data_IF_194829645592
#
_entry.id   IF_194829645592
#
_cell.length_a   1.000
_cell.length_b   1.000
_cell.length_c   1.000
_cell.angle_alpha   90.00
_cell.angle_beta   90.00
_cell.angle_gamma   90.00
#
_symmetry.space_group_name_H-M   'P 1'
#
loop_
_entity.id
_entity.type
_entity.pdbx_description
1 polymer ?
#
# COMPACT_ATOMS: atom_id res chain seq x y z
N UNK A 1 16.68 -6.02 -8.28
CA UNK A 1 15.80 -6.97 -9.03
C UNK A 1 14.89 -6.44 -10.54
N UNK A 2 15.46 -8.08 -11.11
CA UNK A 2 15.38 -7.63 -12.79
C UNK A 2 14.09 -6.59 -13.46
N UNK A 3 14.59 -6.20 -14.50
CA UNK A 3 13.35 -5.85 -15.06
C UNK A 3 12.03 -7.34 -15.91
N UNK A 4 12.98 -8.22 -15.96
CA UNK A 4 11.99 -9.72 -15.89
C UNK A 4 10.98 -9.48 -15.20
N UNK A 5 11.41 -9.40 -13.82
CA UNK A 5 10.80 -9.86 -12.44
C UNK A 5 9.31 -8.84 -12.53
N UNK A 6 9.48 -7.32 -13.29
CA UNK A 6 8.51 -6.70 -13.14
C UNK A 6 7.88 -6.55 -14.24
N UNK A 7 8.32 -7.27 -15.26
CA UNK A 7 7.35 -7.37 -16.45
C UNK A 7 6.58 -8.57 -16.46
N UNK A 8 6.98 -9.56 -16.02
CA UNK A 8 6.43 -10.74 -15.10
C UNK A 8 5.42 -10.50 -14.23
N UNK A 9 5.42 -9.45 -13.40
CA UNK A 9 4.41 -9.01 -12.30
C UNK A 9 2.98 -8.16 -13.31
N UNK A 10 3.30 -7.92 -14.20
CA UNK A 10 2.45 -6.68 -14.69
C UNK A 10 1.72 -7.25 -15.67
N UNK A 11 2.07 -8.65 -16.49
CA UNK A 11 1.71 -9.24 -17.30
C UNK A 11 0.87 -10.53 -16.43
N UNK A 12 1.16 -10.70 -15.07
CA UNK A 12 0.70 -11.89 -14.12
C UNK A 12 1.12 -13.40 -14.51
N UNK A 13 2.31 -13.03 -15.22
CA UNK A 13 3.12 -14.99 -15.28
C UNK A 13 3.86 -15.18 -14.38
N UNK A 14 3.53 -14.67 -12.82
CA UNK A 14 4.03 -15.00 -12.09
C UNK A 14 3.48 -15.71 -10.97
N UNK A 15 3.22 -17.21 -11.08
CA UNK A 15 1.44 -17.51 -10.67
C UNK A 15 1.73 -17.81 -8.87
N UNK A 16 3.74 -17.67 -8.43
CA UNK A 16 3.94 -17.61 -7.26
C UNK A 16 3.55 -16.45 -5.95
N UNK A 17 3.38 -15.53 -6.69
CA UNK A 17 3.24 -14.19 -6.48
C UNK A 17 1.57 -13.72 -6.24
N UNK A 18 1.21 -14.73 -5.29
CA UNK A 18 -0.35 -14.56 -4.93
C UNK A 18 -0.65 -13.08 -4.64
N UNK A 19 0.09 -12.23 -3.97
CA UNK A 19 -0.09 -10.87 -3.56
C UNK A 19 -0.50 -9.81 -4.85
N UNK A 20 0.61 -10.16 -5.96
CA UNK A 20 0.03 -9.38 -7.12
C UNK A 20 -0.46 -9.53 -8.25
N UNK A 21 -1.34 -11.07 -8.38
CA UNK A 21 -2.49 -11.47 -8.86
C UNK A 21 -3.87 -11.35 -8.09
N UNK A 22 -3.97 -11.22 -6.81
CA UNK A 22 -4.65 -10.82 -6.02
C UNK A 22 -5.36 -9.16 -5.60
N UNK A 23 -4.30 -8.16 -5.38
CA UNK A 23 -4.76 -7.10 -5.77
C UNK A 23 -5.65 -6.18 -6.86
N UNK A 24 -5.03 -6.65 -8.01
CA UNK A 24 -5.77 -6.15 -9.40
C UNK A 24 -7.64 -5.92 -9.01
N UNK A 25 -7.46 -7.35 -8.41
CA UNK A 25 -9.15 -7.92 -8.49
C UNK A 25 -9.69 -7.31 -7.47
N UNK A 26 -9.26 -6.82 -6.13
CA UNK A 26 -9.90 -6.25 -5.43
C UNK A 26 -10.43 -4.49 -5.65
N UNK A 27 -9.63 -3.84 -6.90
CA UNK A 27 -10.17 -3.01 -7.34
C UNK A 27 -11.38 -2.93 -8.73
N UNK A 28 -11.61 -4.51 -8.69
CA UNK A 28 -12.67 -4.51 -9.81
C UNK A 28 -11.62 -5.03 -11.15
N UNK A 29 -10.71 -4.82 -11.30
CA UNK A 29 -10.22 -4.98 -12.41
C UNK A 29 -9.99 -6.97 -12.85
N UNK A 30 -10.34 -7.07 -14.25
CA UNK A 30 -9.79 -8.32 -14.74
C UNK A 30 -8.33 -8.44 -15.21
N UNK A 31 -8.07 -7.28 -15.94
CA UNK A 31 -6.52 -7.28 -16.40
C UNK A 31 -5.77 -6.49 -15.56
N UNK A 32 -4.73 -7.76 -15.02
CA UNK A 32 -3.77 -6.89 -14.58
C UNK A 32 -2.82 -6.18 -14.76
N UNK A 33 -2.56 -6.13 -16.54
CA UNK A 33 -1.33 -5.17 -16.91
C UNK A 33 -2.35 -3.69 -16.92
N UNK A 34 -3.42 -3.65 -17.04
CA UNK A 34 -4.12 -2.74 -17.25
C UNK A 34 -4.36 -1.94 -15.78
N UNK A 35 -4.48 -2.75 -14.44
CA UNK A 35 -4.33 -1.84 -13.44
C UNK A 35 -2.70 -1.87 -12.93
N UNK A 36 -1.85 -2.46 -13.52
CA UNK A 36 -0.42 -1.71 -13.05
C UNK A 36 0.44 -0.67 -13.33
N UNK A 37 -0.30 -0.64 -14.38
CA UNK A 37 -0.30 0.34 -15.39
C UNK A 37 -0.64 1.84 -15.47
N UNK A 38 -1.77 2.04 -14.35
CA UNK A 38 -3.16 3.08 -13.70
C UNK A 38 -2.57 3.05 -12.19
N UNK A 39 -1.44 2.86 -11.71
CA UNK A 39 -1.25 3.05 -9.97
C UNK A 39 0.23 2.88 -10.07
N UNK A 40 0.59 3.45 -8.71
CA UNK A 40 1.86 3.70 -8.43
C UNK A 40 1.55 2.53 -7.20
N UNK A 41 2.78 1.87 -7.19
CA UNK A 41 3.19 0.60 -5.98
C UNK A 41 4.53 0.24 -5.22
N UNK A 42 4.64 0.58 -4.42
CA UNK A 42 5.89 0.40 -3.57
C UNK A 42 6.14 -0.31 -2.24
N UNK A 43 6.76 -0.67 -1.48
CA UNK A 43 6.86 -1.34 -0.47
C UNK A 43 7.73 -0.15 0.20
N UNK A 44 6.94 0.15 1.50
CA UNK A 44 7.07 0.78 2.18
C UNK A 44 8.72 1.02 2.81
N UNK A 45 9.31 0.22 3.46
CA UNK A 45 10.77 -0.23 3.52
C UNK A 45 11.73 -0.46 1.66
N UNK A 46 12.82 0.12 1.41
CA UNK A 46 13.13 0.33 0.23
C UNK A 46 13.94 -0.98 0.10
N UNK A 47 14.29 -1.50 1.16
CA UNK A 47 15.02 -2.94 1.29
C UNK A 47 15.40 -3.99 1.59
N UNK A 48 15.43 -5.25 1.91
CA UNK A 48 14.72 -6.11 2.29
C UNK A 48 15.09 -6.10 3.82
N UNK A 49 14.56 -6.77 4.70
CA UNK A 49 14.55 -6.75 6.26
C UNK A 49 15.08 -8.01 6.27
N UNK A 50 16.52 -8.13 6.84
CA UNK A 50 17.21 -8.99 6.92
C UNK A 50 16.70 -10.37 6.40
N UNK A 51 17.08 -11.75 6.74
CA UNK A 51 16.97 -12.97 6.55
C UNK A 51 15.66 -13.06 6.73
N UNK A 52 15.28 -14.63 5.85
CA UNK A 52 13.87 -14.63 5.80
C UNK A 52 12.93 -15.19 6.90
N UNK A 53 13.62 -15.62 7.93
CA UNK A 53 12.96 -15.57 9.02
C UNK A 53 13.19 -14.60 10.13
N UNK A 54 13.15 -13.32 9.68
CA UNK A 54 12.99 -11.79 10.11
C UNK A 54 12.27 -11.01 9.56
N UNK A 55 11.56 -11.57 8.33
CA UNK A 55 10.66 -10.71 7.33
C UNK A 55 9.56 -10.41 8.56
N UNK A 56 9.17 -10.88 9.23
CA UNK A 56 7.72 -10.55 10.28
C UNK A 56 8.62 -9.11 10.56
N UNK A 57 9.72 -9.34 11.01
CA UNK A 57 10.34 -8.11 12.37
C UNK A 57 9.98 -6.96 11.65
N UNK A 58 9.80 -5.64 12.57
CA UNK A 58 9.68 -4.42 11.89
C UNK A 58 11.04 -4.09 11.54
N UNK A 59 11.31 -3.04 10.52
CA UNK A 59 12.19 -2.75 9.60
C UNK A 59 13.17 -1.88 10.57
N UNK A 60 14.21 -1.68 10.33
CA UNK A 60 15.29 -0.81 11.49
C UNK A 60 14.85 0.10 11.48
N UNK A 61 15.50 0.85 12.61
CA UNK A 61 15.03 2.60 12.43
C UNK A 61 15.65 3.20 11.24
N UNK A 62 16.90 2.71 10.88
CA UNK A 62 17.22 3.60 9.57
C UNK A 62 16.53 3.27 8.32
N UNK A 63 15.72 2.22 8.27
CA UNK A 63 14.88 1.58 7.18
C UNK A 63 13.06 2.37 7.44
N UNK A 64 12.66 2.25 8.65
CA UNK A 64 12.10 3.12 8.57
C UNK A 64 11.97 4.50 8.41
N UNK A 65 12.80 5.41 8.46
CA UNK A 65 13.20 6.77 8.83
C UNK A 65 13.22 6.93 6.94
N UNK A 66 13.57 6.43 6.64
CA UNK A 66 14.33 5.67 5.20
C UNK A 66 12.95 5.33 4.07
N UNK A 67 12.41 4.68 4.68
CA UNK A 67 10.53 4.49 4.32
C UNK A 67 9.54 5.42 4.60
N UNK A 68 9.61 6.20 5.75
CA UNK A 68 8.60 7.66 6.24
C UNK A 68 9.34 8.59 5.07
N UNK A 69 10.14 8.87 4.71
CA UNK A 69 11.18 9.96 3.78
C UNK A 69 10.36 9.88 2.75
N UNK A 70 10.37 8.41 2.07
CA UNK A 70 9.88 7.81 0.90
C UNK A 70 8.76 8.22 0.81
N UNK A 71 7.52 8.00 1.68
CA UNK A 71 5.98 8.00 0.99
C UNK A 71 6.14 9.47 0.96
N UNK A 72 6.58 10.70 1.74
CA UNK A 72 6.09 11.89 1.63
C UNK A 72 6.61 12.49 0.25
N UNK A 73 7.82 11.93 -0.26
CA UNK A 73 8.19 12.39 -1.57
C UNK A 73 7.02 11.83 -2.44
N UNK A 74 7.11 10.80 -2.55
CA UNK A 74 6.21 9.95 -3.81
C UNK A 74 4.74 10.83 -3.66
N UNK A 75 4.41 10.98 -2.45
CA UNK A 75 2.47 11.74 -2.20
C UNK A 75 3.09 13.16 -2.61
N UNK A 76 4.27 13.80 -2.48
CA UNK A 76 4.40 15.54 -3.01
C UNK A 76 4.60 15.27 -4.54
N UNK A 77 5.44 14.30 -4.77
CA UNK A 77 5.78 14.18 -6.21
C UNK A 77 4.57 13.90 -7.24
N UNK A 78 3.57 12.88 -7.06
CA UNK A 78 2.38 12.50 -7.60
C UNK A 78 1.12 12.83 -7.27
N UNK A 79 0.66 13.38 -6.31
CA UNK A 79 0.44 13.83 -5.56
C UNK A 79 -1.12 12.80 -5.81
N UNK A 80 -1.56 11.88 -5.25
CA UNK A 80 -3.03 10.91 -5.79
C UNK A 80 -3.82 11.12 -4.85
N UNK A 81 -4.61 10.68 -5.29
CA UNK A 81 -6.23 11.21 -4.30
C UNK A 81 -6.03 10.19 -3.26
N UNK A 82 -6.03 8.84 -3.63
CA UNK A 82 -5.87 8.20 -2.33
C UNK A 82 -4.54 7.14 -1.99
N UNK A 83 -4.16 6.77 -0.88
CA UNK A 83 -3.10 5.80 -0.57
C UNK A 83 -3.78 4.86 0.01
N UNK A 84 -3.73 3.48 -0.36
CA UNK A 84 -4.06 2.18 0.13
C UNK A 84 -2.62 1.74 1.05
N UNK A 85 -2.85 1.24 1.82
CA UNK A 85 -1.38 0.79 2.79
C UNK A 85 -1.86 -0.89 3.17
N UNK A 86 -1.56 -2.11 2.61
CA UNK A 86 -1.46 -3.47 2.77
C UNK A 86 -0.94 -3.28 3.84
N UNK A 87 -1.39 -3.01 5.22
CA UNK A 87 -0.63 -3.50 6.47
C UNK A 87 -1.81 -3.78 7.88
N UNK A 88 -1.27 -4.09 8.69
CA UNK A 88 -2.43 -4.05 10.03
C UNK A 88 -0.84 -3.29 10.96
N UNK A 89 -0.24 -4.33 11.03
CA UNK A 89 0.95 -3.52 12.19
C UNK A 89 1.84 -2.68 11.82
N UNK A 90 1.99 -2.38 10.72
CA UNK A 90 3.48 -1.39 10.06
C UNK A 90 2.30 0.27 10.14
N UNK A 91 1.44 0.16 10.37
CA UNK A 91 1.18 1.92 10.41
C UNK A 91 1.36 2.79 11.01
N UNK A 92 1.71 2.40 12.30
CA UNK A 92 2.69 2.92 13.48
C UNK A 92 3.79 3.59 12.49
N UNK A 93 4.32 2.98 11.93
CA UNK A 93 6.04 3.23 11.45
C UNK A 93 5.91 4.50 9.96
N UNK A 94 4.48 4.75 9.71
CA UNK A 94 4.54 5.84 8.60
C UNK A 94 4.29 6.70 9.18
N UNK A 95 4.50 8.22 8.42
CA UNK A 95 4.70 9.60 8.42
C UNK A 95 3.16 9.99 8.78
N UNK A 96 3.73 10.92 10.24
CA UNK A 96 2.00 11.23 11.01
C UNK A 96 1.19 12.07 9.89
N UNK A 97 0.20 12.01 10.03
CA UNK A 97 -1.34 12.51 9.03
C UNK A 97 -1.54 13.42 10.22
N UNK A 98 -3.05 14.32 9.75
CA UNK A 98 -3.20 15.55 9.86
C UNK A 98 -3.92 15.12 11.71
N UNK A 99 -4.66 13.77 11.17
CA UNK A 99 -6.07 13.65 12.92
C UNK A 99 -4.76 13.31 14.28
N UNK A 100 -3.64 13.44 13.55
CA UNK A 100 -2.25 13.06 15.06
C UNK A 100 -2.88 11.37 15.57
N UNK A 101 -3.85 11.15 15.17
CA UNK A 101 -3.63 9.70 15.67
C UNK A 101 -2.46 8.94 14.99
N UNK A 102 -2.54 7.48 15.67
CA UNK A 102 -1.47 6.76 15.23
C UNK A 102 -2.41 5.00 15.08
N UNK A 103 -3.47 5.18 15.40
CA UNK A 103 -4.33 3.87 15.26
C UNK A 103 -4.40 3.91 13.62
N UNK A 104 -4.60 2.77 12.75
CA UNK A 104 -4.93 2.70 11.41
C UNK A 104 -6.18 2.90 11.63
N UNK A 105 -6.55 3.88 10.28
CA UNK A 105 -7.90 3.97 9.68
C UNK A 105 -8.50 2.35 9.61
N UNK A 106 -9.45 2.30 10.28
CA UNK A 106 -10.45 1.19 10.04
C UNK A 106 -11.18 1.18 8.81
N UNK A 107 -11.68 -0.15 8.45
CA UNK A 107 -12.62 0.37 7.11
C UNK A 107 -13.98 0.02 7.70
N UNK A 108 -14.13 0.19 9.14
CA UNK A 108 -15.36 -0.27 9.90
C UNK A 108 -15.43 0.06 11.14
N UNK A 109 -15.73 1.35 11.60
CA UNK A 109 -16.34 2.53 10.69
C UNK A 109 -15.33 2.85 9.26
N UNK A 110 -16.14 3.33 8.65
CA UNK A 110 -15.19 3.31 7.11
C UNK A 110 -14.67 4.82 7.60
N UNK A 111 -13.06 4.79 7.39
CA UNK A 111 -12.31 5.76 8.05
C UNK A 111 -10.98 6.02 7.22
N UNK A 112 -10.65 7.18 7.14
CA UNK A 112 -9.50 7.08 6.29
C UNK A 112 -8.84 8.15 7.31
N UNK A 113 -6.98 8.63 7.38
CA UNK A 113 -6.55 9.41 7.36
C UNK A 113 -5.83 10.45 6.63
N UNK A 114 -5.08 11.61 6.66
CA UNK A 114 -4.91 12.24 5.98
C UNK A 114 -3.40 13.49 5.84
N UNK A 115 -2.77 12.87 4.65
CA UNK A 115 -2.09 13.04 4.47
C UNK A 115 -1.95 15.11 3.38
N UNK A 116 -1.39 15.86 4.17
CA UNK A 116 -1.03 16.48 3.25
C UNK A 116 0.42 17.35 2.36
N UNK A 117 -0.09 16.43 0.98
CA UNK A 117 1.15 17.71 0.24
C UNK A 117 1.68 18.50 0.28
N UNK A 118 3.03 19.03 0.03
CA UNK A 118 3.94 20.29 -0.25
C UNK A 118 2.92 21.46 -0.78
N UNK A 119 2.07 20.99 -2.31
CA UNK A 119 0.85 21.82 -2.49
C UNK A 119 -0.38 21.79 -1.93
N UNK A 120 -0.50 21.43 -1.13
CA UNK A 120 -1.67 21.87 0.04
C UNK A 120 -2.61 20.53 -0.33
N UNK A 121 -2.53 19.64 -1.52
CA UNK A 121 -3.25 18.80 -1.80
C UNK A 121 -3.33 17.96 -0.73
N UNK A 122 -4.52 17.42 -0.34
CA UNK A 122 -4.74 16.09 0.28
C UNK A 122 -4.94 14.99 -0.22
N UNK A 123 -4.21 13.88 0.63
CA UNK A 123 -4.05 12.10 0.71
C UNK A 123 -5.06 11.85 1.25
N UNK A 124 -5.81 10.84 1.15
CA UNK A 124 -6.86 10.07 1.92
C UNK A 124 -5.77 8.43 2.10
N UNK A 125 -5.61 8.35 2.97
CA UNK A 125 -4.90 6.95 3.36
C UNK A 125 -5.23 6.01 4.22
N UNK A 126 -5.62 4.98 3.71
CA UNK A 126 -6.34 3.98 4.06
C UNK A 126 -5.79 2.72 4.30
N UNK A 127 -5.74 1.52 5.58
CA UNK A 127 -5.05 0.58 6.18
C UNK A 127 -6.43 -0.56 5.78
N UNK A 128 -5.73 -1.25 5.01
CA UNK A 128 -6.06 -2.64 4.50
C UNK A 128 -5.26 -3.75 4.95
N UNK A 129 -6.01 -4.99 5.34
CA UNK A 129 -5.26 -6.11 5.81
C UNK A 129 -4.47 -6.60 4.46
N UNK A 130 -2.62 -7.12 4.89
CA UNK A 130 -2.31 -7.99 3.42
C UNK A 130 -2.86 -8.89 2.52
N UNK A 131 -2.66 -8.70 1.61
CA UNK A 131 -3.32 -10.36 1.29
C UNK A 131 -3.12 -11.36 1.31
N UNK A 132 -1.94 -11.50 1.97
CA UNK A 132 -1.88 -13.32 1.99
C UNK A 132 -2.56 -13.34 3.47
N UNK A 133 -3.15 -12.52 4.22
CA UNK A 133 -4.66 -12.88 5.55
C UNK A 133 -5.53 -12.42 5.16
N UNK A 134 -5.97 -11.90 4.05
CA UNK A 134 -7.59 -11.36 3.54
C UNK A 134 -7.93 -12.04 2.86
N UNK A 135 -9.74 -12.08 3.15
CA UNK A 135 -10.17 -12.66 2.45
C UNK A 135 -10.96 -11.59 1.00
N UNK A 136 -10.70 -12.63 -0.25
CA UNK A 136 -11.29 -11.99 -1.45
C UNK A 136 -11.90 -11.21 -1.43
N UNK A 137 -13.38 -11.62 -1.11
CA UNK A 137 -14.52 -11.17 -0.86
C UNK A 137 -14.55 -9.52 -0.53
N UNK A 138 -14.05 -9.67 1.23
CA UNK A 138 -14.46 -8.92 1.97
C UNK A 138 -13.48 -7.73 1.63
N UNK A 139 -12.26 -8.06 0.82
CA UNK A 139 -11.51 -6.90 0.56
C UNK A 139 -12.19 -6.07 -0.68
N UNK A 140 -12.73 -6.55 -1.41
CA UNK A 140 -13.24 -6.35 -3.10
C UNK A 140 -14.77 -4.81 -2.53
N UNK A 141 -15.00 -5.63 -1.31
CA UNK A 141 -16.19 -4.62 -0.82
C UNK A 141 -15.76 -3.82 0.32
N UNK A 142 -15.13 -3.65 0.47
CA UNK A 142 -14.03 -2.49 1.54
C UNK A 142 -13.50 -1.31 0.62
N UNK A 143 -12.96 -1.93 -0.39
CA UNK A 143 -12.22 -1.02 -1.50
C UNK A 143 -13.00 -0.36 -2.11
N UNK A 144 -14.21 -1.38 -2.66
CA UNK A 144 -15.61 -0.78 -3.35
C UNK A 144 -16.15 0.70 -2.86
N UNK A 145 -16.18 0.37 -1.31
CA UNK A 145 -17.21 1.40 -0.36
C UNK A 145 -15.96 2.65 -0.39
N UNK A 146 -14.58 2.22 -0.10
CA UNK A 146 -13.51 3.31 -0.36
C UNK A 146 -13.57 4.39 -1.80
N UNK A 147 -13.53 3.67 -2.65
CA UNK A 147 -13.19 3.58 -3.68
C UNK A 147 -14.42 5.16 -4.15
N UNK A 148 -15.83 4.93 -3.70
CA UNK A 148 -17.20 5.80 -3.55
C UNK A 148 -17.01 6.75 -2.72
N UNK A 149 -16.11 6.74 -1.78
CA UNK A 149 -15.94 8.17 -0.87
C UNK A 149 -14.91 9.08 -1.20
#
# INVERSE_FOLDING_TARGET
MTENCLKNVISGDYDDLQFFNRVPGYFGYQDLAVFWNSVLFFNFVPSIVGARSEWSNNGTKEQNEAGRARVLRILDEYQPDKLFVFTIKGWEQFPPTLESQKIRPLVEPLNWHTYQTASGQEVKAIGLPHPDRAKKATQIERVKALMAS
#
